data_IF_294819652237
#
_entry.id   IF_294819652237
#
_cell.length_a   1.000
_cell.length_b   1.000
_cell.length_c   1.000
_cell.angle_alpha   90.00
_cell.angle_beta   90.00
_cell.angle_gamma   90.00
#
_symmetry.space_group_name_H-M   'P 1'
#
loop_
_entity.id
_entity.type
_entity.pdbx_description
1 polymer ?
#
# COMPACT_ATOMS: atom_id res chain seq x y z
N UNK A 1 36.46 10.16 -39.31
CA UNK A 1 35.68 9.00 -38.51
C UNK A 1 34.28 9.13 -38.08
N UNK A 2 33.50 9.07 -38.73
CA UNK A 2 32.00 9.12 -38.25
C UNK A 2 31.77 8.02 -37.10
N UNK A 3 31.13 9.27 -36.32
CA UNK A 3 30.85 8.21 -35.24
C UNK A 3 29.12 7.79 -35.45
N UNK A 4 28.73 6.67 -35.50
CA UNK A 4 27.33 6.05 -35.75
C UNK A 4 26.94 6.23 -34.33
N UNK A 5 25.11 7.07 -34.40
CA UNK A 5 24.79 7.08 -33.53
C UNK A 5 24.05 5.55 -32.62
N UNK A 6 24.94 5.20 -31.51
CA UNK A 6 23.94 4.26 -31.60
C UNK A 6 22.36 4.36 -30.68
N UNK A 7 21.25 4.25 -32.00
CA UNK A 7 20.33 3.78 -31.87
C UNK A 7 19.76 3.02 -32.06
N UNK A 8 19.71 1.90 -32.06
CA UNK A 8 18.98 0.57 -31.71
C UNK A 8 18.22 0.09 -30.78
N UNK A 9 17.18 0.91 -30.77
CA UNK A 9 15.46 0.48 -30.16
C UNK A 9 15.33 -0.64 -29.38
N UNK A 10 15.28 0.01 -28.03
CA UNK A 10 14.42 -0.05 -27.21
C UNK A 10 14.29 1.04 -26.12
N UNK A 11 13.13 1.63 -26.12
CA UNK A 11 12.67 3.11 -25.22
C UNK A 11 12.16 2.68 -24.53
N UNK A 12 12.88 2.48 -23.28
CA UNK A 12 12.04 2.71 -21.88
C UNK A 12 10.66 1.86 -21.49
N UNK A 13 11.29 0.84 -21.48
CA UNK A 13 10.60 -0.15 -20.86
C UNK A 13 10.40 -0.17 -18.99
N UNK A 14 11.59 -0.33 -18.34
CA UNK A 14 11.99 0.25 -17.06
C UNK A 14 11.57 1.29 -16.19
N UNK A 15 11.18 2.60 -16.94
CA UNK A 15 10.36 3.47 -16.22
C UNK A 15 9.06 3.57 -15.61
N UNK A 16 8.62 2.74 -16.64
CA UNK A 16 7.25 2.26 -16.43
C UNK A 16 6.83 1.10 -15.29
N UNK A 17 7.99 0.41 -15.55
CA UNK A 17 8.15 -0.61 -14.29
C UNK A 17 8.19 -0.01 -13.15
N UNK A 18 9.46 0.77 -12.87
CA UNK A 18 9.62 1.30 -11.99
C UNK A 18 8.30 2.18 -11.47
N UNK A 19 7.77 3.05 -11.96
CA UNK A 19 6.34 3.92 -11.48
C UNK A 19 5.28 2.70 -11.26
N UNK A 20 5.26 1.37 -12.02
CA UNK A 20 4.02 0.60 -11.46
C UNK A 20 4.46 -0.07 -9.88
N UNK A 21 5.71 -0.21 -9.72
CA UNK A 21 5.93 -0.49 -8.28
C UNK A 21 5.78 0.51 -7.38
N UNK A 22 5.86 1.60 -7.35
CA UNK A 22 6.02 2.55 -6.71
C UNK A 22 4.94 3.04 -6.13
N UNK A 23 3.83 3.02 -7.29
CA UNK A 23 2.57 3.09 -7.05
C UNK A 23 1.43 1.65 -6.30
N UNK A 24 2.23 0.51 -6.76
CA UNK A 24 1.78 -0.40 -6.22
C UNK A 24 2.66 -0.30 -4.37
N UNK A 25 3.53 0.29 -3.99
CA UNK A 25 4.14 0.33 -2.67
C UNK A 25 3.66 1.26 -2.39
N UNK A 26 2.77 2.78 -2.23
CA UNK A 26 2.02 3.77 -1.89
C UNK A 26 0.25 2.86 -1.40
N UNK A 27 0.06 1.79 -2.25
CA UNK A 27 -1.17 1.42 -1.95
C UNK A 27 -0.71 0.19 -0.46
N UNK A 28 0.51 -0.35 -0.67
CA UNK A 28 0.31 -1.07 0.30
C UNK A 28 0.95 -0.87 1.66
N UNK A 29 1.73 1.10 1.13
CA UNK A 29 2.27 1.58 2.53
C UNK A 29 0.61 2.09 3.95
N UNK A 30 0.40 2.34 2.51
CA UNK A 30 -1.33 3.31 3.13
C UNK A 30 -2.06 2.16 3.69
N UNK A 31 -2.59 0.86 2.87
CA UNK A 31 -3.51 -0.07 3.60
C UNK A 31 -2.79 -0.42 5.26
N UNK A 32 -1.22 -1.10 4.81
CA UNK A 32 -0.22 -1.24 6.31
C UNK A 32 -1.04 -0.27 7.21
N UNK A 33 -0.97 1.23 6.98
CA UNK A 33 -0.63 2.53 7.91
C UNK A 33 -2.53 2.30 8.17
N UNK A 34 -3.53 1.90 7.76
CA UNK A 34 -5.07 1.53 7.89
C UNK A 34 -5.06 0.59 8.66
N UNK A 35 -4.61 -0.31 8.32
CA UNK A 35 -5.08 -1.68 9.34
C UNK A 35 -4.13 -1.30 10.61
N UNK A 36 -3.49 -0.55 10.30
CA UNK A 36 -2.49 -0.05 11.81
C UNK A 36 -3.62 0.69 12.45
N UNK A 37 -4.14 1.29 12.12
CA UNK A 37 -4.79 2.50 13.07
C UNK A 37 -6.32 1.90 13.62
N UNK A 38 -6.80 0.51 12.64
CA UNK A 38 -7.96 -0.28 12.73
C UNK A 38 -7.26 -1.29 13.98
N UNK A 39 -6.07 -1.66 13.96
CA UNK A 39 -5.97 -2.02 15.29
C UNK A 39 -5.58 -1.28 16.33
N UNK A 40 -5.04 -0.19 16.55
CA UNK A 40 -4.98 0.89 17.66
C UNK A 40 -6.75 0.76 18.17
N UNK A 41 -7.80 1.39 17.29
CA UNK A 41 -9.21 1.07 17.60
C UNK A 41 -9.90 0.12 18.15
N UNK A 42 -9.52 -0.95 18.22
CA UNK A 42 -10.33 -2.17 18.25
C UNK A 42 -11.06 -2.31 17.29
N UNK A 43 -10.66 -2.00 15.73
CA UNK A 43 -11.85 -2.17 15.03
C UNK A 43 -11.49 -3.19 13.50
N UNK A 44 -12.44 -3.78 13.42
CA UNK A 44 -12.75 -4.68 11.81
C UNK A 44 -12.95 -4.08 10.63
N UNK A 45 -12.11 -3.93 9.59
CA UNK A 45 -12.66 -3.42 8.75
C UNK A 45 -14.04 -4.67 7.78
N UNK A 46 -14.65 -4.07 7.32
CA UNK A 46 -15.95 -4.61 6.72
C UNK A 46 -15.58 -5.82 5.89
N UNK A 47 -14.25 -5.61 4.80
CA UNK A 47 -13.88 -6.67 4.09
C UNK A 47 -13.57 -7.90 4.75
N UNK A 48 -13.16 -7.92 6.13
CA UNK A 48 -12.84 -9.01 6.88
C UNK A 48 -13.71 -9.23 7.86
N UNK A 49 -15.41 -9.12 7.42
CA UNK A 49 -15.93 -9.54 8.78
C UNK A 49 -16.84 -10.25 8.01
N UNK A 50 -16.67 -11.48 8.64
CA UNK A 50 -17.76 -12.82 8.20
C UNK A 50 -19.29 -12.66 8.17
N UNK A 51 -20.07 -12.52 6.71
CA UNK A 51 -21.29 -12.53 6.64
C UNK A 51 -22.45 -12.78 8.30
N UNK A 52 -23.19 -12.09 8.16
CA UNK A 52 -24.06 -12.82 9.47
C UNK A 52 -25.29 -13.54 8.91
N UNK A 53 -25.62 -14.08 7.88
CA UNK A 53 -26.09 -15.16 7.38
C UNK A 53 -26.14 -16.18 8.07
N UNK A 54 -25.40 -16.64 8.50
CA UNK A 54 -25.29 -17.94 9.29
C UNK A 54 -25.46 -17.40 10.99
N UNK A 55 -26.75 -17.49 11.47
CA UNK A 55 -27.47 -17.06 13.29
C UNK A 55 -26.14 -17.77 13.96
N UNK A 56 -24.99 -17.64 14.28
CA UNK A 56 -24.00 -18.47 15.29
C UNK A 56 -23.96 -17.71 16.37
N UNK A 57 -25.61 -17.44 17.57
CA UNK A 57 -24.65 -16.85 18.04
C UNK A 57 -24.16 -17.10 19.15
N UNK A 58 -24.02 -18.87 19.29
CA UNK A 58 -23.17 -19.76 20.20
C UNK A 58 -21.53 -19.50 20.11
N UNK A 59 -21.37 -18.82 18.90
CA UNK A 59 -19.61 -18.89 18.39
C UNK A 59 -19.48 -17.16 17.80
N UNK A 60 -20.06 -16.76 18.62
CA UNK A 60 -19.67 -15.06 18.38
C UNK A 60 -17.95 -14.12 18.39
N UNK A 61 -17.51 -15.33 19.70
CA UNK A 61 -16.07 -15.10 20.31
C UNK A 61 -15.49 -15.84 19.10
N UNK A 62 -15.67 -16.99 18.37
CA UNK A 62 -14.71 -17.83 18.08
C UNK A 62 -14.63 -16.84 16.51
N UNK A 63 -15.73 -16.14 15.76
CA UNK A 63 -16.34 -15.32 14.74
C UNK A 63 -14.92 -14.35 15.06
N UNK A 64 -15.18 -13.68 15.97
CA UNK A 64 -14.33 -12.45 16.44
C UNK A 64 -12.76 -12.61 16.56
N UNK A 65 -12.38 -13.85 17.13
CA UNK A 65 -11.00 -14.04 17.07
C UNK A 65 -10.46 -14.61 15.75
N UNK A 66 -11.38 -15.69 14.86
CA UNK A 66 -10.98 -15.85 13.35
C UNK A 66 -10.63 -14.65 12.78
N UNK A 67 -11.86 -13.75 12.72
CA UNK A 67 -11.26 -12.39 11.73
C UNK A 67 -10.07 -11.18 12.51
N UNK A 68 -10.71 -11.55 13.64
CA UNK A 68 -9.06 -10.85 14.55
C UNK A 68 -7.54 -11.56 14.30
N UNK A 69 -7.45 -12.59 13.89
CA UNK A 69 -6.17 -13.35 13.48
C UNK A 69 -6.20 -13.45 11.95
N UNK A 70 -7.32 -13.54 10.84
CA UNK A 70 -7.56 -13.09 9.75
C UNK A 70 -7.00 -11.21 9.58
N UNK A 71 -6.93 -10.86 10.27
CA UNK A 71 -6.70 -9.33 10.05
C UNK A 71 -5.18 -8.76 10.40
N UNK A 72 -4.50 -10.01 11.31
CA UNK A 72 -3.37 -9.92 12.02
C UNK A 72 -2.49 -10.20 10.58
N UNK A 73 -2.53 -11.29 10.38
CA UNK A 73 -2.15 -12.25 9.17
C UNK A 73 -2.21 -11.05 7.78
N UNK A 74 -3.16 -10.45 7.40
CA UNK A 74 -3.11 -9.82 6.30
C UNK A 74 -2.18 -8.45 6.07
N UNK A 75 -2.10 -7.61 7.66
CA UNK A 75 -0.94 -6.63 8.08
C UNK A 75 0.40 -7.61 8.02
N UNK A 76 0.88 -8.59 8.53
CA UNK A 76 2.30 -9.22 7.88
C UNK A 76 2.62 -9.02 6.45
N UNK A 77 1.66 -10.43 6.10
CA UNK A 77 2.03 -10.10 4.98
C UNK A 77 2.02 -9.14 3.78
N UNK A 78 1.09 -7.85 4.11
CA UNK A 78 1.32 -6.56 3.82
C UNK A 78 2.65 -5.69 3.99
N UNK A 79 3.45 -5.93 5.71
CA UNK A 79 4.30 -5.59 5.82
C UNK A 79 5.64 -6.18 4.97
N UNK A 80 5.67 -7.94 4.85
CA UNK A 80 6.61 -8.34 4.20
C UNK A 80 6.66 -8.20 2.29
N UNK A 81 5.07 -7.95 1.95
CA UNK A 81 5.28 -7.54 0.80
C UNK A 81 6.07 -5.88 0.48
N UNK A 82 5.77 -4.87 1.43
CA UNK A 82 6.43 -3.58 1.22
C UNK A 82 7.73 -3.64 1.01
N UNK A 83 8.57 -4.74 2.42
CA UNK A 83 10.08 -5.21 2.46
C UNK A 83 10.52 -5.56 0.89
N UNK A 84 9.78 -6.10 0.42
CA UNK A 84 9.92 -6.86 -0.65
C UNK A 84 9.93 -5.79 -1.94
N UNK A 85 8.90 -4.89 -2.27
CA UNK A 85 8.57 -3.99 -3.35
C UNK A 85 10.39 -3.18 -2.97
N UNK A 86 10.77 -2.14 -1.46
CA UNK A 86 11.32 -1.65 -1.38
C UNK A 86 13.12 -2.01 -2.08
N UNK A 87 13.10 -3.87 -2.08
CA UNK A 87 14.42 -4.01 -2.26
C UNK A 87 13.95 -3.72 -3.78
N UNK A 88 12.91 -4.19 -4.71
CA UNK A 88 13.35 -4.27 -6.27
C UNK A 88 13.11 -2.74 -6.53
N UNK A 89 12.32 -2.06 -5.51
CA UNK A 89 12.65 -0.40 -6.06
C UNK A 89 14.63 -0.25 -6.05
N UNK A 90 15.04 0.09 -5.20
CA UNK A 90 16.28 -0.13 -4.76
C UNK A 90 16.86 -0.54 -6.03
N UNK A 91 17.17 -1.97 -6.16
CA UNK A 91 17.80 -2.73 -7.01
C UNK A 91 17.14 -1.69 -8.53
N UNK A 92 16.47 -1.54 -8.99
CA UNK A 92 15.90 -0.69 -9.83
C UNK A 92 16.51 0.51 -10.29
N UNK A 93 16.52 1.06 -9.35
CA UNK A 93 17.29 2.57 -9.31
C UNK A 93 18.78 2.63 -9.63
N UNK A 94 19.04 1.43 -9.10
CA UNK A 94 20.73 1.09 -8.94
C UNK A 94 21.28 0.82 -10.29
N UNK A 95 20.39 -0.05 -10.78
CA UNK A 95 20.55 -0.90 -12.41
C UNK A 95 20.78 0.83 -13.61
N UNK A 96 19.26 1.58 -13.12
CA UNK A 96 19.48 2.95 -14.01
C UNK A 96 20.46 3.44 -14.02
N UNK A 97 21.24 3.70 -12.54
CA UNK A 97 22.34 4.65 -12.31
C UNK A 97 23.56 4.57 -12.97
N UNK A 98 23.77 2.86 -12.76
CA UNK A 98 24.86 2.34 -13.64
C UNK A 98 24.45 2.50 -14.89
N UNK A 99 23.59 2.34 -15.65
CA UNK A 99 23.22 2.15 -16.96
C UNK A 99 23.37 3.95 -17.66
N UNK A 100 22.45 4.85 -16.97
CA UNK A 100 23.02 6.06 -16.79
C UNK A 100 24.53 6.80 -16.98
N UNK A 101 25.32 6.64 -15.53
CA UNK A 101 26.42 6.38 -16.06
C UNK A 101 27.63 5.98 -16.61
N UNK A 102 26.96 4.84 -17.57
CA UNK A 102 27.88 4.09 -18.40
C UNK A 102 27.29 5.26 -19.80
N UNK A 103 26.43 5.51 -20.01
CA UNK A 103 25.97 6.39 -21.15
C UNK A 103 26.42 8.38 -21.03
N UNK A 104 26.82 8.72 -20.00
CA UNK A 104 26.47 10.14 -19.63
C UNK A 104 27.15 10.18 -18.29
N UNK A 105 28.57 9.92 -18.53
CA UNK A 105 29.50 9.87 -16.93
C UNK A 105 29.85 10.99 -16.46
N UNK A 106 29.64 12.34 -17.05
CA UNK A 106 29.75 13.37 -16.04
C UNK A 106 28.48 14.01 -15.52
N UNK A 107 27.86 13.49 -15.59
CA UNK A 107 26.10 14.23 -15.38
C UNK A 107 26.19 13.67 -14.08
N UNK A 108 24.74 14.69 -13.27
CA UNK A 108 24.24 14.41 -11.86
C UNK A 108 22.62 13.75 -11.87
N UNK A 109 23.12 11.97 -12.02
CA UNK A 109 21.95 11.66 -12.61
C UNK A 109 20.62 11.40 -11.64
N UNK A 110 21.12 11.91 -9.91
CA UNK A 110 20.37 12.16 -9.55
C UNK A 110 19.11 13.33 -8.69
N UNK A 111 19.05 13.98 -9.90
CA UNK A 111 18.04 14.79 -10.07
C UNK A 111 16.93 13.99 -11.25
N UNK A 112 17.50 13.14 -12.24
CA UNK A 112 16.82 12.50 -13.01
C UNK A 112 15.77 11.42 -12.73
N UNK A 113 16.37 10.57 -11.66
CA UNK A 113 15.53 9.86 -10.87
C UNK A 113 14.85 9.82 -9.84
N UNK A 114 15.20 11.32 -9.14
CA UNK A 114 14.15 11.54 -8.69
C UNK A 114 12.75 12.61 -9.41
N UNK A 115 13.08 12.84 -10.18
CA UNK A 115 12.10 13.47 -11.14
C UNK A 115 11.10 12.03 -12.13
N UNK A 116 11.47 11.03 -11.97
CA UNK A 116 10.77 9.82 -12.91
C UNK A 116 10.03 9.10 -11.43
N UNK A 117 10.35 9.84 -10.37
CA UNK A 117 9.39 9.09 -8.84
C UNK A 117 8.65 10.53 -8.59
N UNK A 118 8.78 11.40 -9.02
CA UNK A 118 7.86 12.53 -8.44
C UNK A 118 6.38 12.91 -8.90
N UNK A 119 5.78 11.82 -10.01
CA UNK A 119 4.13 12.17 -10.07
C UNK A 119 3.62 11.67 -9.24
N UNK A 120 3.99 11.03 -7.83
CA UNK A 120 3.25 10.34 -6.96
C UNK A 120 2.72 10.47 -6.00
N UNK A 121 2.04 12.37 -5.72
CA UNK A 121 1.87 12.56 -4.78
C UNK A 121 0.66 12.55 -4.48
N UNK A 122 -0.54 12.71 -5.66
CA UNK A 122 -1.92 12.94 -6.38
C UNK A 122 -2.40 11.77 -5.72
N UNK A 123 -1.78 10.78 -6.29
CA UNK A 123 -2.78 9.08 -6.18
C UNK A 123 -3.22 8.99 -4.46
N UNK A 124 -1.85 8.92 -3.27
CA UNK A 124 -1.53 9.09 -2.19
C UNK A 124 -2.40 9.72 -0.99
N UNK A 125 -2.50 11.10 -1.62
CA UNK A 125 -3.57 12.21 -1.01
C UNK A 125 -4.91 11.05 -0.98
N UNK A 126 -5.25 11.17 -2.00
CA UNK A 126 -7.08 10.37 -2.29
C UNK A 126 -6.57 9.09 -1.56
N UNK A 127 -5.90 8.38 -1.52
CA UNK A 127 -5.91 7.12 -0.83
C UNK A 127 -6.25 7.33 1.11
N UNK A 128 -5.63 8.14 1.18
CA UNK A 128 -5.46 8.64 2.55
C UNK A 128 -6.50 9.07 2.96
N UNK A 129 -7.35 9.78 2.26
CA UNK A 129 -8.83 10.76 2.90
C UNK A 129 -9.68 9.63 2.37
N UNK A 130 -9.90 8.48 1.49
CA UNK A 130 -10.44 7.22 1.71
C UNK A 130 -10.39 6.12 2.86
N UNK A 131 -9.48 6.17 3.23
CA UNK A 131 -8.51 5.66 4.42
C UNK A 131 -9.25 5.99 5.64
N UNK A 132 -9.62 7.59 5.41
CA UNK A 132 -9.80 8.04 6.50
C UNK A 132 -10.89 8.10 6.38
N UNK A 133 -12.05 8.42 5.55
CA UNK A 133 -13.33 8.21 5.75
C UNK A 133 -13.94 6.74 5.80
N UNK A 134 -13.29 5.51 5.57
CA UNK A 134 -13.64 4.45 5.91
C UNK A 134 -13.76 4.29 7.49
N UNK A 135 -12.63 4.67 7.87
CA UNK A 135 -12.40 4.66 9.90
C UNK A 135 -13.43 5.37 10.58
N UNK A 136 -13.65 6.89 10.09
CA UNK A 136 -14.76 7.20 10.36
C UNK A 136 -16.08 6.52 10.13
N UNK A 137 -16.13 5.88 9.30
CA UNK A 137 -17.34 4.95 9.43
C UNK A 137 -17.31 4.06 10.00
N UNK A 138 -16.07 3.68 10.20
CA UNK A 138 -15.97 2.01 11.54
C UNK A 138 -16.34 2.23 12.74
N UNK A 139 -15.68 3.53 12.92
CA UNK A 139 -15.92 4.19 14.34
C UNK A 139 -17.41 4.90 14.63
N UNK A 140 -18.05 5.52 13.95
CA UNK A 140 -19.14 5.51 14.14
C UNK A 140 -20.29 4.34 14.21
N UNK A 141 -19.95 3.42 13.41
CA UNK A 141 -20.67 1.97 13.59
C UNK A 141 -20.56 1.09 15.04
N UNK A 142 -19.40 1.84 15.42
CA UNK A 142 -18.84 0.98 16.64
C UNK A 142 -19.68 1.74 17.53
N UNK A 143 -19.74 2.69 18.02
CA UNK A 143 -20.31 3.85 18.80
C UNK A 143 -21.74 4.05 19.00
N UNK A 144 -22.66 3.64 17.71
CA UNK A 144 -24.10 2.95 17.55
C UNK A 144 -24.22 1.72 18.33
N UNK A 145 -23.37 1.06 17.99
CA UNK A 145 -23.64 -0.43 19.16
C UNK A 145 -23.34 -0.57 20.10
N UNK A 146 -22.75 -0.06 20.88
CA UNK A 146 -22.39 0.32 22.44
C UNK A 146 -23.61 1.50 22.63
N UNK A 147 -24.29 2.38 22.04
CA UNK A 147 -25.00 3.78 22.19
C UNK A 147 -26.26 2.19 22.57
N UNK A 148 -27.04 1.26 21.38
CA UNK A 148 -28.01 0.29 21.75
C UNK A 148 -27.82 -0.59 22.52
N UNK A 149 -26.65 -0.61 23.07
CA UNK A 149 -26.52 -2.22 24.32
C UNK A 149 -26.81 -1.43 25.39
N UNK A 150 -26.62 -0.14 25.58
CA UNK A 150 -26.96 0.92 26.91
C UNK A 150 -28.44 0.83 27.23
N UNK A 151 -29.06 0.97 26.32
CA UNK A 151 -30.47 1.57 26.21
C UNK A 151 -31.14 0.37 26.39
N UNK A 152 -30.70 -0.76 26.37
CA UNK A 152 -31.93 -1.93 26.66
C UNK A 152 -31.59 -2.57 28.03
N UNK A 153 -30.27 -2.08 29.02
CA UNK A 153 -30.16 -2.40 30.51
C UNK A 153 -30.89 -1.16 31.15
#
# INVERSE_FOLDING_TARGET
MNLEPCMEKEPMLLPKTLRNYTKKRVRVDEHSHFLKKCKRYGLIPNGLRLKITTFNKKNIELIHNTSRKLRNNLFEYRYKEQRMMNIEINTQNMILKLYLKDCQSEHEHDEDLYWINKHDLLPREKLIDRHERKLQNLINKKLKVDDNNNNNN
#
